data_IF_947030488504
#
_entry.id   IF_947030488504
#
_cell.length_a   1.000
_cell.length_b   1.000
_cell.length_c   1.000
_cell.angle_alpha   90.00
_cell.angle_beta   90.00
_cell.angle_gamma   90.00
#
_symmetry.space_group_name_H-M   'P 1'
#
loop_
_entity.id
_entity.type
_entity.pdbx_description
1 polymer ?
#
# COMPACT_ATOMS: atom_id res chain seq x y z
N UNK A 1 9.99 9.63 24.39
CA UNK A 1 8.69 9.44 24.09
C UNK A 1 9.08 8.19 23.58
N UNK A 2 7.62 7.12 23.14
CA UNK A 2 7.69 6.47 22.35
C UNK A 2 6.83 6.23 21.08
N UNK A 3 7.06 5.74 19.70
CA UNK A 3 6.67 6.36 18.61
C UNK A 3 5.98 5.09 18.42
N UNK A 4 4.83 4.65 18.03
CA UNK A 4 4.20 3.26 17.94
C UNK A 4 3.95 3.75 16.61
N UNK A 5 4.21 2.81 15.66
CA UNK A 5 3.98 2.49 14.00
C UNK A 5 2.94 1.28 13.92
N UNK A 6 1.89 1.77 13.22
CA UNK A 6 1.49 0.37 12.78
C UNK A 6 2.01 -0.32 11.36
N UNK A 7 2.26 -1.58 11.78
CA UNK A 7 3.15 -2.53 10.39
C UNK A 7 2.45 -2.98 9.81
N UNK A 8 2.27 -2.48 8.13
CA UNK A 8 1.71 -2.75 7.07
C UNK A 8 0.02 -2.03 7.55
N UNK A 9 -0.46 -0.80 8.39
CA UNK A 9 -1.77 -0.49 9.05
C UNK A 9 -1.86 -1.42 10.18
N UNK A 10 -3.03 -1.40 10.78
CA UNK A 10 -3.49 -2.65 11.94
C UNK A 10 -3.84 -4.00 11.82
N UNK A 11 -2.92 -4.30 11.28
CA UNK A 11 -2.72 -5.89 10.15
C UNK A 11 -3.13 -6.91 11.35
N UNK A 12 -3.48 -6.70 12.31
CA UNK A 12 -3.88 -7.89 13.47
C UNK A 12 -5.50 -7.54 13.58
N UNK A 13 -6.04 -6.35 13.05
CA UNK A 13 -7.57 -5.82 12.75
C UNK A 13 -8.16 -5.77 11.32
N UNK A 14 -7.46 -5.75 10.42
CA UNK A 14 -7.85 -5.81 8.92
C UNK A 14 -6.56 -5.81 8.48
N UNK A 15 -6.96 -6.43 6.76
CA UNK A 15 -6.36 -7.08 6.10
C UNK A 15 -5.01 -6.22 5.43
N UNK A 16 -3.88 -6.74 5.85
CA UNK A 16 -2.39 -6.14 5.57
C UNK A 16 -2.40 -4.76 4.29
N UNK A 17 -2.04 -3.72 4.48
CA UNK A 17 -1.52 -3.10 3.95
C UNK A 17 -2.88 -2.26 2.36
N UNK A 18 -3.87 -2.83 3.21
CA UNK A 18 -5.29 -1.89 2.80
C UNK A 18 -5.70 -0.93 3.56
N UNK A 19 -6.68 0.02 2.90
CA UNK A 19 -7.30 1.08 3.34
C UNK A 19 -8.15 0.91 4.67
N UNK A 20 -8.70 -0.20 5.17
CA UNK A 20 -9.49 -0.27 6.44
C UNK A 20 -8.17 -0.27 7.17
N UNK A 21 -6.88 -0.95 6.88
CA UNK A 21 -5.86 -1.66 8.11
C UNK A 21 -5.33 -0.53 8.35
N UNK A 22 -5.31 0.71 7.82
CA UNK A 22 -4.62 2.30 7.21
C UNK A 22 -5.81 3.26 8.60
N UNK A 23 -6.93 3.57 7.74
CA UNK A 23 -8.07 3.68 9.03
C UNK A 23 -8.07 3.35 9.87
N UNK A 24 -7.91 2.08 10.44
CA UNK A 24 -8.21 1.45 11.87
C UNK A 24 -6.53 1.75 12.42
N UNK A 25 -5.58 2.15 12.23
CA UNK A 25 -4.72 2.27 12.72
C UNK A 25 -4.84 4.10 13.03
N UNK A 26 -5.24 4.78 12.13
CA UNK A 26 -5.17 6.33 12.63
C UNK A 26 -6.35 6.38 13.92
N UNK A 27 -7.92 5.40 13.70
CA UNK A 27 -8.49 5.35 14.86
C UNK A 27 -7.87 4.94 15.93
N UNK A 28 -7.00 4.41 16.44
CA UNK A 28 -6.21 3.31 16.99
C UNK A 28 -5.19 4.51 17.75
N UNK A 29 -5.29 5.56 17.18
CA UNK A 29 -4.47 6.51 17.54
C UNK A 29 -3.00 6.48 17.47
N UNK A 30 -2.49 5.74 16.22
CA UNK A 30 -0.81 4.89 16.08
C UNK A 30 -0.33 6.54 15.74
N UNK A 31 1.21 6.56 16.15
CA UNK A 31 1.98 7.36 15.54
C UNK A 31 1.97 7.83 14.04
N UNK A 32 2.15 6.96 13.85
CA UNK A 32 2.72 6.52 12.24
C UNK A 32 2.29 4.98 11.55
N UNK A 33 2.33 5.10 10.86
CA UNK A 33 2.35 3.44 9.79
C UNK A 33 3.31 3.04 9.12
N UNK A 34 3.51 1.87 8.75
CA UNK A 34 4.63 1.26 7.80
C UNK A 34 3.96 0.29 6.44
N UNK A 35 4.22 0.83 5.60
CA UNK A 35 4.03 0.29 4.32
C UNK A 35 4.69 -0.28 2.96
N UNK A 36 4.37 -0.60 2.54
CA UNK A 36 5.41 -1.31 1.50
C UNK A 36 4.20 -0.90 0.21
N UNK A 37 5.52 -0.40 -1.01
CA UNK A 37 4.60 -0.66 -2.03
C UNK A 37 5.66 -0.83 -3.41
N UNK A 38 4.67 -1.71 -4.25
CA UNK A 38 5.13 -1.96 -5.74
C UNK A 38 4.74 -1.15 -6.66
N UNK A 39 5.85 -0.65 -7.94
CA UNK A 39 5.55 -0.38 -9.30
C UNK A 39 4.54 -1.04 -10.31
N UNK A 40 4.09 -0.57 -10.43
CA UNK A 40 3.41 -1.23 -11.81
C UNK A 40 3.82 -1.01 -13.32
N UNK A 41 3.30 -1.67 -14.47
CA UNK A 41 4.13 -1.58 -15.39
C UNK A 41 3.29 -0.56 -16.06
N UNK A 42 2.26 0.43 -15.46
CA UNK A 42 1.96 1.68 -16.10
C UNK A 42 2.77 2.56 -15.28
N UNK A 43 3.35 2.11 -14.61
CA UNK A 43 4.32 3.38 -13.57
C UNK A 43 3.26 4.14 -12.13
N UNK A 44 2.29 2.87 -11.95
CA UNK A 44 1.46 3.61 -10.65
C UNK A 44 2.31 2.58 -9.10
N UNK A 45 2.34 3.48 -8.04
CA UNK A 45 2.96 2.97 -6.91
C UNK A 45 1.21 1.91 -6.34
N UNK A 46 1.50 0.67 -6.41
CA UNK A 46 0.27 0.01 -5.56
C UNK A 46 0.53 -0.66 -4.02
N UNK A 47 0.09 -0.34 -3.29
CA UNK A 47 0.35 -0.93 -1.55
C UNK A 47 -0.10 -2.58 -1.73
N UNK A 48 1.26 -3.18 -1.60
CA UNK A 48 1.40 -4.81 -1.28
C UNK A 48 3.08 -4.52 -0.63
N UNK A 49 2.86 -6.19 0.06
CA UNK A 49 4.13 -5.84 0.81
C UNK A 49 5.09 -6.91 -0.29
N UNK A 50 4.33 -8.04 -1.09
CA UNK A 50 5.04 -9.34 -1.72
C UNK A 50 5.40 -8.66 -3.12
N UNK A 51 6.15 -8.87 -3.98
CA UNK A 51 6.15 -9.20 -5.62
C UNK A 51 4.61 -9.90 -6.14
N UNK A 52 4.72 -10.81 -5.54
CA UNK A 52 2.83 -11.73 -5.83
C UNK A 52 1.84 -11.37 -5.27
N UNK A 53 0.94 -11.18 -6.21
CA UNK A 53 -0.24 -11.20 -4.70
C UNK A 53 -1.06 -12.37 -4.43
N UNK A 54 -0.43 -13.28 -4.61
CA UNK A 54 -0.85 -14.56 -4.24
C UNK A 54 -1.29 -14.90 -2.87
N UNK A 55 -0.52 -14.28 -1.84
CA UNK A 55 -0.62 -14.90 -0.47
C UNK A 55 -1.87 -14.04 0.25
N UNK A 56 -2.06 -12.41 0.05
CA UNK A 56 -2.84 -11.92 0.18
C UNK A 56 -4.44 -11.35 -0.36
N UNK A 57 -4.31 -12.16 -1.51
CA UNK A 57 -5.26 -11.79 -2.43
C UNK A 57 -5.94 -13.15 -2.73
N UNK A 58 -7.33 -13.16 -3.70
CA UNK A 58 -7.83 -13.97 -4.25
C UNK A 58 -6.96 -14.03 -5.79
N UNK A 59 -6.20 -13.14 -6.49
CA UNK A 59 -5.44 -13.38 -7.36
C UNK A 59 -3.96 -14.08 -7.56
N UNK A 60 -3.58 -13.79 -8.61
CA UNK A 60 -2.05 -14.57 -9.03
C UNK A 60 -1.10 -14.29 -9.83
N UNK A 61 -0.01 -13.96 -9.80
CA UNK A 61 0.34 -12.99 -10.79
C UNK A 61 1.66 -12.34 -9.84
N UNK A 62 2.70 -11.25 -10.61
CA UNK A 62 3.49 -10.27 -10.15
C UNK A 62 3.12 -9.27 -10.08
N UNK A 63 3.10 -7.99 -9.70
CA UNK A 63 2.07 -6.80 -9.55
C UNK A 63 3.79 -5.79 -10.67
N UNK A 64 4.69 -6.62 -10.92
CA UNK A 64 5.68 -5.77 -11.94
C UNK A 64 5.36 -6.03 -13.16
N UNK A 65 4.52 -6.86 -13.21
CA UNK A 65 3.85 -7.44 -14.62
C UNK A 65 2.46 -6.95 -14.84
N UNK A 66 1.83 -6.19 -13.84
CA UNK A 66 0.42 -5.97 -14.31
C UNK A 66 0.62 -4.29 -14.18
N UNK A 67 -0.56 -3.71 -14.76
CA UNK A 67 -0.87 -2.40 -14.58
C UNK A 67 -1.48 -2.56 -13.21
N UNK A 68 -1.91 -1.04 -12.55
CA UNK A 68 -2.64 -1.22 -11.18
C UNK A 68 -4.09 -1.64 -11.57
N UNK A 69 -4.60 -1.09 -12.60
CA UNK A 69 -6.23 -1.56 -12.91
C UNK A 69 -6.08 -3.19 -12.31
N UNK A 70 -4.94 -3.76 -13.62
CA UNK A 70 -5.35 -5.19 -12.81
C UNK A 70 -5.23 -6.10 -11.96
N UNK A 71 -4.33 -5.53 -11.09
CA UNK A 71 -4.09 -5.79 -9.81
C UNK A 71 -5.22 -5.37 -8.63
N UNK A 72 -6.11 -4.57 -9.06
CA UNK A 72 -6.91 -3.71 -8.32
C UNK A 72 -8.26 -4.44 -8.11
N UNK A 73 -8.01 -5.40 -9.10
CA UNK A 73 -9.23 -6.57 -9.64
C UNK A 73 -9.71 -7.16 -8.48
N UNK A 74 -8.31 -7.40 -7.81
CA UNK A 74 -8.44 -9.02 -6.77
C UNK A 74 -8.92 -8.67 -5.61
N UNK A 75 -8.96 -9.30 -4.58
CA UNK A 75 -9.75 -9.07 -3.23
C UNK A 75 -8.43 -9.52 -2.78
N UNK A 76 -8.13 -8.05 -1.77
CA UNK A 76 -6.84 -8.56 -0.69
C UNK A 76 -7.32 -8.43 0.52
N UNK A 77 -8.50 -8.52 0.58
CA UNK A 77 -9.13 -9.22 2.34
C UNK A 77 -9.71 -10.67 2.08
N UNK A 78 -9.20 -11.27 0.79
CA UNK A 78 -9.96 -12.67 0.66
C UNK A 78 -9.21 -13.65 1.61
N UNK A 79 -7.73 -13.39 2.16
CA UNK A 79 -7.13 -14.63 2.96
C UNK A 79 -7.11 -14.42 4.06
N UNK A 80 -7.96 -12.95 5.00
CA UNK A 80 -8.18 -12.52 5.99
C UNK A 80 -8.94 -13.37 6.82
N UNK A 81 -8.64 -13.75 7.94
CA UNK A 81 -9.59 -14.50 8.86
C UNK A 81 -10.85 -13.60 9.39
N UNK A 82 -11.78 -14.52 9.03
CA UNK A 82 -13.20 -13.91 10.05
C UNK A 82 -13.72 -12.18 9.32
N UNK A 83 -12.96 -12.02 7.57
CA UNK A 83 -13.04 -10.71 7.01
C UNK A 83 -14.94 -10.81 6.90
N UNK A 84 -15.50 -9.81 7.03
CA UNK A 84 -17.02 -10.09 7.02
C UNK A 84 -17.43 -8.70 5.95
N UNK A 85 -16.92 -8.03 5.32
CA UNK A 85 -16.69 -6.73 4.97
C UNK A 85 -17.04 -7.24 3.50
N UNK A 86 -17.25 -6.24 2.69
CA UNK A 86 -16.82 -5.86 0.78
C UNK A 86 -15.40 -6.70 0.49
N UNK A 87 -15.71 -6.61 -0.79
CA UNK A 87 -14.16 -6.95 -1.36
C UNK A 87 -13.21 -5.33 -1.48
N UNK A 88 -11.98 -5.47 -1.03
CA UNK A 88 -11.06 -4.70 -1.03
C UNK A 88 -9.87 -4.83 -1.94
N UNK A 89 -9.76 -3.69 -2.60
CA UNK A 89 -8.59 -3.75 -3.81
C UNK A 89 -7.30 -3.55 -3.09
N UNK A 90 -6.34 -3.87 -3.40
CA UNK A 90 -5.29 -3.07 -3.34
C UNK A 90 -4.86 -1.47 -3.35
N UNK A 91 -4.29 -0.57 -2.31
CA UNK A 91 -4.95 0.49 -2.21
C UNK A 91 -3.65 1.27 -3.58
N UNK A 92 -3.80 2.35 -4.39
CA UNK A 92 -2.88 3.15 -4.70
C UNK A 92 -2.43 3.68 -3.84
N UNK A 93 -0.82 4.56 -4.03
CA UNK A 93 -0.09 5.62 -3.30
C UNK A 93 -0.60 6.67 -2.27
N UNK A 94 -1.37 7.37 -3.53
CA UNK A 94 -2.59 8.54 -3.43
C UNK A 94 -3.17 8.17 -2.32
N UNK A 95 -4.28 7.18 -2.40
CA UNK A 95 -5.63 6.79 -1.73
C UNK A 95 -5.03 6.61 -0.13
N UNK A 96 -3.44 6.03 0.08
CA UNK A 96 -3.24 5.71 1.13
C UNK A 96 -2.47 6.76 2.11
N UNK A 97 -1.94 8.02 1.31
CA UNK A 97 -1.66 9.18 1.41
C UNK A 97 -2.41 10.31 2.34
N UNK A 98 -3.73 10.03 1.50
CA UNK A 98 -4.82 10.99 1.87
C UNK A 98 -5.73 10.31 3.14
N UNK A 99 -5.20 8.80 3.54
CA UNK A 99 -5.91 8.79 4.94
C UNK A 99 -5.10 9.20 6.19
N UNK A 100 -3.71 8.78 5.89
CA UNK A 100 -2.92 8.80 6.48
C UNK A 100 -1.92 10.17 6.63
N UNK A 101 -2.35 11.61 6.12
CA UNK A 101 -1.45 12.48 5.91
C UNK A 101 -1.15 13.18 7.41
N UNK A 102 -2.27 13.05 7.96
CA UNK A 102 -2.00 13.98 9.59
C UNK A 102 -1.26 12.97 10.49
N UNK A 103 -0.73 11.78 10.19
CA UNK A 103 0.22 11.35 11.01
C UNK A 103 1.81 11.98 11.13
N UNK A 104 2.22 11.36 12.31
CA UNK A 104 3.44 12.02 12.88
C UNK A 104 5.06 11.39 11.93
N UNK A 105 4.61 10.23 11.25
CA UNK A 105 5.56 9.27 10.77
C UNK A 105 4.89 8.26 9.82
N UNK A 106 5.14 8.79 8.58
CA UNK A 106 4.69 7.68 7.33
C UNK A 106 5.99 7.13 6.80
N UNK A 107 5.90 5.63 6.94
CA UNK A 107 7.11 4.86 6.59
C UNK A 107 7.14 4.15 5.65
N UNK A 108 7.58 4.54 4.41
CA UNK A 108 7.37 3.25 2.88
C UNK A 108 8.37 2.89 2.42
N UNK A 109 8.02 1.08 2.11
CA UNK A 109 9.23 0.51 1.66
C UNK A 109 8.76 0.65 0.49
N UNK A 110 9.70 1.25 -0.35
CA UNK A 110 9.80 0.74 -1.42
C UNK A 110 10.68 -0.87 -2.53
N UNK A 111 9.37 -1.84 -2.96
CA UNK A 111 9.76 -2.84 -3.01
C UNK A 111 10.03 -3.16 -4.43
N UNK A 112 11.24 -4.25 -4.88
CA UNK A 112 11.25 -5.02 -6.07
C UNK A 112 10.71 -5.86 -6.31
N UNK A 113 10.68 -6.83 -7.61
CA UNK A 113 11.95 -6.56 -8.66
C UNK A 113 11.31 -5.55 -9.15
N UNK A 114 12.04 -4.58 -10.57
CA UNK A 114 11.53 -3.75 -10.96
C UNK A 114 11.93 -4.56 -12.46
N UNK A 115 11.01 -3.51 -13.24
CA UNK A 115 11.21 -4.13 -14.48
C UNK A 115 12.63 -4.05 -15.41
N UNK A 116 13.52 -4.39 -16.17
CA UNK A 116 14.33 -3.58 -16.85
C UNK A 116 13.77 -2.85 -17.65
N UNK A 117 14.64 -1.73 -18.28
CA UNK A 117 14.03 -0.50 -19.48
C UNK A 117 12.86 0.24 -18.57
N UNK A 118 12.50 0.04 -17.14
CA UNK A 118 11.78 0.96 -16.28
C UNK A 118 12.72 1.92 -15.81
N UNK A 119 11.50 3.43 -16.12
CA UNK A 119 12.71 4.46 -15.70
C UNK A 119 12.23 4.91 -14.22
N UNK A 120 13.11 4.76 -13.61
CA UNK A 120 13.02 4.27 -11.96
C UNK A 120 13.04 5.97 -11.64
N UNK A 121 13.81 6.76 -12.39
CA UNK A 121 13.88 8.58 -11.72
C UNK A 121 12.63 8.77 -12.29
N UNK A 122 11.74 9.06 -13.01
CA UNK A 122 10.18 9.53 -13.56
C UNK A 122 9.73 8.71 -12.03
N UNK A 123 9.48 7.53 -11.93
CA UNK A 123 8.51 6.95 -10.77
C UNK A 123 9.42 7.01 -9.47
N UNK A 124 10.35 7.54 -8.94
CA UNK A 124 10.85 8.09 -7.61
C UNK A 124 10.43 9.75 -7.92
N UNK A 125 10.59 10.53 -9.05
CA UNK A 125 9.59 11.93 -8.97
C UNK A 125 8.20 12.27 -8.57
N UNK A 126 7.28 10.73 -9.61
CA UNK A 126 6.21 10.64 -9.15
C UNK A 126 6.25 10.19 -7.79
N UNK A 127 6.72 9.57 -7.11
CA UNK A 127 6.15 9.37 -5.81
C UNK A 127 6.91 10.53 -4.76
N UNK A 128 7.34 11.12 -4.89
CA UNK A 128 7.89 12.67 -4.28
C UNK A 128 6.81 13.59 -4.34
N UNK A 129 5.94 13.42 -5.48
CA UNK A 129 5.10 14.85 -5.96
C UNK A 129 3.65 14.09 -5.41
N UNK A 130 3.41 12.79 -5.02
CA UNK A 130 2.26 12.29 -4.24
C UNK A 130 2.61 12.45 -3.10
N UNK A 131 3.57 12.46 -1.88
CA UNK A 131 4.23 12.91 -1.19
C UNK A 131 3.99 14.42 -0.94
N UNK A 132 4.02 15.23 -1.72
CA UNK A 132 4.66 17.17 -1.59
C UNK A 132 2.81 17.64 -1.99
N UNK A 133 1.53 16.27 -2.61
CA UNK A 133 0.69 17.05 -3.20
C UNK A 133 -0.35 16.76 -1.60
N UNK A 134 -0.24 15.38 -0.86
CA UNK A 134 -1.05 15.09 0.41
C UNK A 134 0.12 15.85 1.74
N UNK A 135 0.59 16.56 1.14
CA UNK A 135 1.84 17.48 2.31
C UNK A 135 2.16 16.04 3.62
N UNK A 136 3.09 15.52 3.20
CA UNK A 136 3.69 14.01 3.76
C UNK A 136 5.06 13.98 3.56
N UNK A 137 5.85 15.23 2.72
CA UNK A 137 6.96 15.60 2.59
C UNK A 137 7.88 16.85 3.14
#
# INVERSE_FOLDING_TARGET
MINVQAHRGASAYAPENTLPAFRRAVELGADGIECDIHLTTDGQYVVCHDDAVDRTSDGTGLLSEMTAEEARRFNFAARFPGWSGDRVPAPLLDELLEVVAGMEVINIEIKGPFRPGQDMKAAYAGMMDALKRHRCA
#
